data_IF_098234323968
#
_entry.id   IF_098234323968
#
_cell.length_a   1.000
_cell.length_b   1.000
_cell.length_c   1.000
_cell.angle_alpha   90.00
_cell.angle_beta   90.00
_cell.angle_gamma   90.00
#
_symmetry.space_group_name_H-M   'P 1'
#
loop_
_entity.id
_entity.type
_entity.pdbx_description
1 polymer ?
#
# COMPACT_ATOMS: atom_id res chain seq x y z
N UNK A 1 -23.41 41.10 -37.86
CA UNK A 1 -22.34 41.08 -36.90
C UNK A 1 -22.76 42.14 -35.94
N UNK A 2 -23.50 43.18 -36.02
CA UNK A 2 -23.76 44.25 -35.09
C UNK A 2 -25.06 43.58 -33.73
N UNK A 3 -25.83 42.38 -34.15
CA UNK A 3 -26.59 42.08 -33.06
C UNK A 3 -25.74 41.52 -32.01
N UNK A 4 -24.16 41.13 -32.44
CA UNK A 4 -23.45 40.10 -31.15
C UNK A 4 -23.19 40.83 -30.27
N UNK A 5 -22.99 42.21 -30.93
CA UNK A 5 -22.10 43.49 -29.88
C UNK A 5 -23.04 44.15 -29.05
N UNK A 6 -24.35 43.96 -29.68
CA UNK A 6 -25.20 44.43 -29.13
C UNK A 6 -25.71 43.71 -27.70
N UNK A 7 -25.79 42.49 -28.08
CA UNK A 7 -25.86 40.84 -27.13
C UNK A 7 -25.16 41.62 -26.01
N UNK A 8 -23.90 41.10 -26.45
CA UNK A 8 -22.39 41.45 -25.64
C UNK A 8 -22.71 42.33 -24.64
N UNK A 9 -22.94 44.05 -25.08
CA UNK A 9 -23.39 44.88 -24.53
C UNK A 9 -23.94 45.14 -23.34
N UNK A 10 -25.47 44.49 -23.80
CA UNK A 10 -26.19 44.13 -23.09
C UNK A 10 -25.31 43.37 -21.73
N UNK A 11 -25.23 41.76 -21.68
CA UNK A 11 -24.71 41.36 -20.72
C UNK A 11 -23.58 41.90 -20.06
N UNK A 12 -22.97 42.58 -20.21
CA UNK A 12 -21.56 43.55 -19.96
C UNK A 12 -22.37 44.55 -18.84
N UNK A 13 -23.58 45.30 -19.51
CA UNK A 13 -24.29 45.49 -18.59
C UNK A 13 -25.14 45.05 -17.01
N UNK A 14 -25.51 44.13 -17.90
CA UNK A 14 -26.40 43.35 -16.81
C UNK A 14 -25.41 42.75 -15.65
N UNK A 15 -24.55 42.61 -15.57
CA UNK A 15 -23.18 42.22 -14.67
C UNK A 15 -23.08 43.13 -13.82
N UNK A 16 -23.20 44.43 -14.70
CA UNK A 16 -22.61 45.14 -13.89
C UNK A 16 -23.33 46.21 -12.83
N UNK A 17 -25.21 45.44 -13.30
CA UNK A 17 -26.27 46.07 -12.34
C UNK A 17 -26.34 44.99 -11.54
N UNK A 18 -25.66 44.01 -11.53
CA UNK A 18 -26.25 42.37 -10.50
C UNK A 18 -25.17 41.91 -9.81
N UNK A 19 -23.69 42.34 -9.30
CA UNK A 19 -22.42 42.12 -9.38
C UNK A 19 -22.87 40.93 -8.13
N UNK A 20 -23.65 41.03 -7.39
CA UNK A 20 -23.68 39.88 -5.73
C UNK A 20 -23.74 38.55 -7.03
N UNK A 21 -24.44 38.44 -7.84
CA UNK A 21 -25.07 37.29 -8.57
C UNK A 21 -24.61 36.84 -9.59
N UNK A 22 -23.94 37.49 -10.09
CA UNK A 22 -22.95 37.18 -11.42
C UNK A 22 -21.19 36.70 -10.32
N UNK A 23 -21.03 37.19 -9.10
CA UNK A 23 -20.19 36.79 -8.41
C UNK A 23 -20.15 35.09 -7.79
N UNK A 24 -21.63 35.20 -6.99
CA UNK A 24 -21.92 33.55 -7.09
C UNK A 24 -22.07 33.00 -7.98
N UNK A 25 -22.50 33.23 -8.74
CA UNK A 25 -22.71 32.06 -10.11
C UNK A 25 -21.14 32.01 -10.82
N UNK A 26 -20.40 32.60 -10.77
CA UNK A 26 -18.30 32.59 -11.56
C UNK A 26 -18.42 31.52 -9.74
N UNK A 27 -18.41 31.97 -8.80
CA UNK A 27 -18.04 30.77 -7.65
C UNK A 27 -18.65 29.46 -7.83
N UNK A 28 -19.77 29.21 -8.29
CA UNK A 28 -20.15 28.41 -8.79
C UNK A 28 -19.69 27.71 -10.06
N UNK A 29 -19.30 28.29 -11.21
CA UNK A 29 -18.96 27.59 -11.56
C UNK A 29 -17.42 27.16 -11.77
N UNK A 30 -16.50 27.94 -10.99
CA UNK A 30 -15.48 27.96 -10.77
C UNK A 30 -15.32 26.67 -9.76
N UNK A 31 -15.83 26.46 -8.75
CA UNK A 31 -16.07 25.53 -8.06
C UNK A 31 -16.04 24.26 -8.25
N UNK A 32 -16.88 24.02 -9.25
CA UNK A 32 -17.83 22.83 -9.84
C UNK A 32 -16.40 22.46 -11.30
N UNK A 33 -15.73 23.29 -11.81
CA UNK A 33 -14.49 23.24 -12.71
C UNK A 33 -13.68 22.78 -12.31
N UNK A 34 -12.90 23.02 -10.98
CA UNK A 34 -11.76 22.93 -9.83
C UNK A 34 -12.13 21.43 -9.39
N UNK A 35 -13.23 21.20 -9.15
CA UNK A 35 -13.69 19.84 -8.73
C UNK A 35 -13.53 18.79 -9.71
N UNK A 36 -14.11 18.99 -11.19
CA UNK A 36 -13.91 18.40 -11.39
C UNK A 36 -12.64 17.97 -12.69
N UNK A 37 -11.72 19.03 -12.91
CA UNK A 37 -10.39 19.16 -12.51
C UNK A 37 -9.72 18.20 -11.86
N UNK A 38 -10.09 18.52 -10.67
CA UNK A 38 -9.38 17.54 -9.47
C UNK A 38 -9.64 15.81 -9.44
N UNK A 39 -11.16 16.19 -9.51
CA UNK A 39 -11.06 14.08 -10.02
C UNK A 39 -11.26 13.78 -11.29
N UNK A 40 -10.65 14.53 -12.28
CA UNK A 40 -10.06 13.67 -13.74
C UNK A 40 -8.36 13.66 -13.73
N UNK A 41 -7.89 14.76 -13.02
CA UNK A 41 -6.48 14.55 -12.15
C UNK A 41 -6.04 13.72 -11.79
N UNK A 42 -7.47 13.09 -10.55
CA UNK A 42 -6.75 11.82 -9.68
C UNK A 42 -6.84 10.65 -10.17
N UNK A 43 -7.77 10.91 -11.39
CA UNK A 43 -8.08 9.71 -11.59
C UNK A 43 -7.08 8.78 -12.58
N UNK A 44 -5.92 9.15 -13.25
CA UNK A 44 -4.77 8.48 -13.83
C UNK A 44 -3.93 8.59 -12.94
N UNK A 45 -3.79 8.48 -11.86
CA UNK A 45 -3.10 8.13 -10.32
C UNK A 45 -3.66 7.45 -9.70
N UNK A 46 -5.05 6.93 -9.78
CA UNK A 46 -6.09 5.93 -8.92
C UNK A 46 -6.33 4.56 -9.50
N UNK A 47 -6.33 4.88 -11.03
CA UNK A 47 -7.10 3.98 -12.19
C UNK A 47 -6.10 2.49 -11.92
N UNK A 48 -4.93 2.54 -11.37
CA UNK A 48 -3.90 1.30 -11.31
C UNK A 48 -2.56 1.14 -10.37
N UNK A 49 -3.09 1.45 -8.79
CA UNK A 49 -1.97 2.00 -8.12
C UNK A 49 -1.26 0.67 -8.04
N UNK A 50 -2.57 -1.01 -7.87
CA UNK A 50 -2.19 -1.85 -7.43
C UNK A 50 -1.01 -2.56 -8.82
N UNK A 51 -1.29 -2.49 -10.06
CA UNK A 51 -0.60 -3.48 -10.90
C UNK A 51 0.98 -2.25 -11.28
N UNK A 52 0.85 -1.18 -10.92
CA UNK A 52 2.02 -0.67 -10.58
C UNK A 52 3.00 -1.34 -9.68
N UNK A 53 2.71 -1.32 -8.37
CA UNK A 53 3.23 -1.95 -7.32
C UNK A 53 3.78 -3.86 -7.76
N UNK A 54 2.66 -3.77 -7.93
CA UNK A 54 2.78 -5.41 -8.78
C UNK A 54 3.61 -5.57 -9.67
N UNK A 55 3.91 -4.93 -10.94
CA UNK A 55 4.53 -5.19 -11.86
C UNK A 55 6.31 -4.54 -11.48
N UNK A 56 6.41 -3.79 -10.38
CA UNK A 56 7.89 -3.37 -10.26
C UNK A 56 8.26 -4.19 -9.13
N UNK A 57 7.91 -5.39 -8.61
CA UNK A 57 8.05 -5.98 -7.85
C UNK A 57 7.59 -7.31 -7.83
N UNK A 58 7.54 -7.91 -9.38
CA UNK A 58 7.41 -8.98 -9.81
C UNK A 58 6.35 -9.72 -8.90
N UNK A 59 4.90 -9.08 -8.29
CA UNK A 59 3.78 -9.10 -7.53
C UNK A 59 3.48 -10.72 -8.18
N UNK A 60 2.96 -11.61 -7.19
CA UNK A 60 2.19 -12.96 -7.49
C UNK A 60 0.51 -12.68 -7.92
N UNK A 61 0.60 -13.51 -8.98
CA UNK A 61 -1.14 -13.88 -9.01
C UNK A 61 -1.92 -14.12 -8.05
N UNK A 62 -1.07 -15.18 -7.28
CA UNK A 62 -2.05 -15.80 -6.33
C UNK A 62 -1.39 -15.91 -4.55
N UNK A 63 -1.75 -15.32 -3.93
CA UNK A 63 -1.18 -15.92 -2.11
C UNK A 63 -1.88 -16.43 -1.80
N UNK A 64 -1.07 -17.77 -1.46
CA UNK A 64 -2.14 -18.63 0.16
C UNK A 64 -1.51 -18.25 1.10
N UNK A 65 -2.31 -18.57 2.11
CA UNK A 65 -1.82 -18.53 3.57
C UNK A 65 -2.38 -19.35 4.48
N UNK A 66 -2.01 -19.94 5.40
CA UNK A 66 -2.44 -21.01 6.51
C UNK A 66 -2.56 -20.06 7.54
N UNK A 67 -3.78 -19.89 8.03
CA UNK A 67 -3.79 -19.26 9.35
C UNK A 67 -3.60 -21.21 10.75
N UNK A 68 -3.10 -20.23 12.07
CA UNK A 68 -3.21 -21.55 13.09
C UNK A 68 -5.09 -21.27 13.51
N UNK A 69 -5.28 -22.45 13.55
CA UNK A 69 -7.28 -22.85 13.33
C UNK A 69 -7.63 -22.73 12.57
N UNK A 70 -7.51 -22.46 11.56
CA UNK A 70 -8.36 -22.35 10.27
C UNK A 70 -8.44 -24.50 9.72
N UNK A 71 -9.53 -24.67 9.92
CA UNK A 71 -9.88 -25.90 8.55
C UNK A 71 -9.23 -25.69 7.07
N UNK A 72 -8.34 -26.19 7.04
CA UNK A 72 -8.20 -26.59 5.34
C UNK A 72 -9.09 -27.21 3.89
N UNK A 73 -10.47 -27.00 4.39
CA UNK A 73 -11.58 -27.18 3.89
C UNK A 73 -12.16 -25.77 2.64
N UNK A 74 -12.43 -26.42 1.72
CA UNK A 74 -12.40 -25.38 0.56
C UNK A 74 -13.95 -24.54 1.46
N UNK A 75 -13.76 -23.72 2.14
CA UNK A 75 -14.90 -22.74 2.62
C UNK A 75 -14.41 -21.73 1.64
N UNK A 76 -15.92 -20.94 1.05
CA UNK A 76 -16.32 -19.87 0.19
C UNK A 76 -15.40 -18.05 1.09
N UNK A 77 -14.68 -18.05 0.35
CA UNK A 77 -13.88 -16.88 0.76
C UNK A 77 -14.79 -15.72 0.87
N UNK A 78 -14.87 -15.30 2.16
CA UNK A 78 -15.74 -14.19 2.79
C UNK A 78 -14.53 -13.13 3.44
N UNK A 79 -13.75 -12.21 3.33
CA UNK A 79 -12.88 -11.44 4.19
C UNK A 79 -13.49 -11.02 5.49
N UNK A 80 -12.54 -10.69 6.21
CA UNK A 80 -12.54 -9.85 7.61
C UNK A 80 -11.53 -9.52 7.73
N UNK A 81 -11.40 -7.85 7.30
CA UNK A 81 -10.63 -6.92 7.57
C UNK A 81 -9.87 -6.79 8.70
N UNK A 82 -8.65 -6.40 8.94
CA UNK A 82 -7.56 -6.50 10.14
C UNK A 82 -8.10 -5.51 10.82
N UNK A 83 -8.62 -5.68 12.10
CA UNK A 83 -8.72 -5.59 13.22
C UNK A 83 -10.12 -6.00 13.91
N UNK A 84 -10.45 -7.17 13.58
CA UNK A 84 -11.35 -8.27 14.56
C UNK A 84 -10.25 -9.22 15.17
N UNK A 85 -10.54 -8.39 16.78
CA UNK A 85 -9.82 -9.48 18.22
C UNK A 85 -10.53 -10.98 18.13
N UNK A 86 -10.98 -11.49 16.65
CA UNK A 86 -11.97 -12.63 17.50
C UNK A 86 -11.47 -13.54 16.18
N UNK A 87 -10.40 -14.15 16.41
CA UNK A 87 -10.23 -15.44 15.33
C UNK A 87 -10.33 -16.50 16.21
N UNK A 88 -10.91 -17.75 15.54
CA UNK A 88 -11.16 -19.05 16.55
C UNK A 88 -9.77 -19.20 17.01
N UNK A 89 -9.89 -19.40 18.62
CA UNK A 89 -8.77 -19.49 19.09
C UNK A 89 -8.47 -21.29 19.63
N UNK A 90 -7.89 -21.80 18.20
CA UNK A 90 -8.37 -23.29 18.09
C UNK A 90 -6.62 -23.56 18.20
N UNK A 91 -5.96 -24.29 19.18
CA UNK A 91 -4.61 -24.96 19.17
C UNK A 91 -4.31 -25.91 18.02
N UNK A 92 -4.66 -25.18 16.58
CA UNK A 92 -4.17 -26.25 15.45
C UNK A 92 -2.64 -25.11 15.06
N UNK A 93 -1.85 -25.81 14.87
CA UNK A 93 -0.56 -25.54 13.75
C UNK A 93 -1.27 -25.50 12.27
N UNK A 94 -0.73 -24.23 11.77
CA UNK A 94 -0.75 -24.09 10.46
C UNK A 94 -0.36 -25.44 9.76
N UNK A 95 -0.85 -25.79 8.49
CA UNK A 95 -0.01 -26.72 8.25
C UNK A 95 0.48 -26.28 6.88
N UNK A 96 1.92 -25.69 7.38
CA UNK A 96 3.03 -25.66 6.25
C UNK A 96 3.09 -26.55 4.90
N UNK A 97 2.71 -27.75 5.08
CA UNK A 97 3.24 -28.73 4.07
C UNK A 97 2.16 -29.06 3.11
N UNK A 98 0.87 -28.15 3.50
CA UNK A 98 0.31 -28.30 2.47
C UNK A 98 0.15 -27.44 1.30
N UNK A 99 1.28 -25.74 1.67
CA UNK A 99 1.55 -25.20 0.65
C UNK A 99 2.92 -25.52 -0.11
N UNK A 100 3.46 -26.32 0.24
CA UNK A 100 4.81 -26.83 -0.61
C UNK A 100 3.94 -27.56 -1.81
N UNK A 101 3.36 -28.32 -1.74
CA UNK A 101 2.12 -29.37 -2.47
C UNK A 101 1.61 -28.02 -3.51
N UNK A 102 1.36 -27.15 -3.28
CA UNK A 102 0.63 -26.07 -4.34
C UNK A 102 2.02 -25.21 -4.91
N UNK A 103 3.10 -25.47 -4.59
CA UNK A 103 4.48 -24.85 -4.90
C UNK A 103 4.48 -25.58 -6.91
N UNK A 104 3.87 -27.41 -7.05
CA UNK A 104 4.38 -27.60 -7.56
C UNK A 104 2.99 -28.53 -8.80
N UNK A 105 1.90 -27.59 -8.36
CA UNK A 105 0.52 -28.04 -8.81
C UNK A 105 0.83 -27.80 -10.09
N UNK A 106 0.05 -28.30 -11.06
CA UNK A 106 -0.40 -27.68 -12.18
C UNK A 106 -0.61 -26.18 -12.50
N UNK A 107 -0.02 -25.59 -13.22
CA UNK A 107 -0.07 -24.44 -13.91
C UNK A 107 0.66 -23.43 -13.05
N UNK A 108 1.19 -23.52 -12.03
CA UNK A 108 2.03 -22.73 -11.15
C UNK A 108 3.54 -22.94 -11.88
N UNK A 109 3.67 -21.40 -12.56
CA UNK A 109 4.76 -21.00 -13.37
C UNK A 109 6.17 -20.64 -12.40
N UNK A 110 5.89 -19.99 -11.40
CA UNK A 110 6.93 -19.94 -10.32
C UNK A 110 6.30 -19.80 -9.12
N UNK A 111 6.75 -20.15 -7.73
CA UNK A 111 6.39 -19.47 -6.37
C UNK A 111 7.82 -18.95 -5.56
N UNK A 112 7.42 -18.52 -4.49
CA UNK A 112 8.34 -17.83 -3.37
C UNK A 112 7.43 -18.28 -2.07
N UNK A 113 8.67 -18.66 -0.87
CA UNK A 113 8.08 -18.75 -0.04
C UNK A 113 8.13 -20.47 0.56
N UNK A 114 7.12 -21.02 1.30
CA UNK A 114 6.39 -20.59 2.10
C UNK A 114 6.84 -19.66 3.15
N UNK A 115 6.78 -18.56 3.46
CA UNK A 115 7.45 -17.21 4.77
C UNK A 115 6.43 -17.35 5.52
N UNK A 116 7.26 -17.52 7.13
CA UNK A 116 6.61 -17.75 8.25
C UNK A 116 6.72 -16.06 8.25
N UNK A 117 5.02 -15.96 9.21
CA UNK A 117 4.50 -14.14 9.07
C UNK A 117 4.31 -13.93 10.65
N UNK A 118 4.15 -13.14 11.35
CA UNK A 118 3.67 -12.66 12.78
C UNK A 118 3.53 -11.48 12.55
N UNK A 119 2.78 -10.66 13.55
CA UNK A 119 2.19 -9.02 13.91
C UNK A 119 3.79 -8.97 14.89
N UNK A 120 4.12 -7.93 15.10
CA UNK A 120 4.89 -7.40 16.22
C UNK A 120 4.75 -6.17 16.53
N UNK A 121 5.06 -5.50 17.25
CA UNK A 121 5.07 -3.70 17.52
C UNK A 121 6.22 -3.18 17.44
N UNK A 122 6.82 -2.74 16.19
CA UNK A 122 7.97 -2.20 16.17
C UNK A 122 8.31 -0.29 17.03
N UNK A 123 8.85 -0.29 17.60
CA UNK A 123 8.98 1.16 18.35
C UNK A 123 10.43 1.94 17.42
N UNK A 124 9.61 3.16 17.20
CA UNK A 124 10.96 4.10 16.44
C UNK A 124 11.14 4.94 17.64
N UNK A 125 11.76 5.22 18.43
CA UNK A 125 11.95 6.04 19.07
C UNK A 125 10.48 6.60 20.26
N UNK A 126 9.99 7.13 20.24
CA UNK A 126 8.41 7.24 21.13
C UNK A 126 7.58 7.34 20.09
N UNK A 127 7.85 6.55 18.55
CA UNK A 127 6.06 6.43 18.24
C UNK A 127 6.68 4.93 18.47
N UNK A 128 5.15 4.19 18.51
CA UNK A 128 5.05 2.57 18.16
C UNK A 128 3.93 2.46 17.15
N UNK A 129 4.64 1.38 16.70
CA UNK A 129 3.62 0.47 15.44
C UNK A 129 3.41 -0.62 15.23
N UNK A 130 2.56 -1.23 14.80
CA UNK A 130 2.19 -2.84 14.84
C UNK A 130 2.39 -2.41 12.77
N UNK A 131 3.10 -3.97 12.74
CA UNK A 131 3.82 -4.81 12.14
C UNK A 131 3.51 -5.84 11.52
N UNK A 132 3.64 -6.27 10.33
CA UNK A 132 3.76 -7.86 9.59
C UNK A 132 5.58 -7.85 9.71
N UNK A 133 5.73 -9.02 10.12
CA UNK A 133 7.16 -9.27 10.00
C UNK A 133 6.95 -10.46 9.35
N UNK A 134 7.59 -10.19 8.02
CA UNK A 134 7.65 -11.89 7.53
C UNK A 134 9.31 -12.40 7.24
N UNK A 135 8.90 -13.60 7.30
CA UNK A 135 10.39 -14.15 7.15
C UNK A 135 10.93 -14.63 5.65
N UNK A 136 11.96 -13.93 5.41
CA UNK A 136 12.14 -13.90 3.87
C UNK A 136 13.94 -14.70 3.56
N UNK A 137 14.00 -15.34 2.66
CA UNK A 137 15.10 -15.49 2.03
C UNK A 137 16.43 -14.89 1.74
N UNK A 138 17.39 -14.76 1.97
CA UNK A 138 18.69 -14.18 1.19
C UNK A 138 18.67 -14.03 0.22
N UNK A 139 18.73 -15.19 -0.41
CA UNK A 139 18.44 -15.33 -2.04
C UNK A 139 16.90 -14.36 -2.61
N UNK A 140 17.08 -13.53 -3.72
CA UNK A 140 16.42 -13.22 -4.26
C UNK A 140 15.15 -13.85 -4.87
N UNK A 141 14.21 -13.40 -4.81
CA UNK A 141 12.82 -14.32 -4.91
C UNK A 141 12.34 -14.21 -6.53
N UNK A 142 12.00 -15.02 -7.54
CA UNK A 142 11.63 -14.52 -9.09
C UNK A 142 10.05 -13.75 -9.12
N UNK A 143 9.44 -14.87 -7.95
CA UNK A 143 7.98 -13.99 -7.87
C UNK A 143 8.24 -13.21 -6.44
N UNK A 144 7.29 -12.49 -6.24
CA UNK A 144 7.39 -11.13 -4.82
C UNK A 144 8.57 -11.05 -4.48
N UNK A 145 9.16 -9.91 -5.30
CA UNK A 145 10.29 -9.19 -5.26
C UNK A 145 10.30 -7.74 -5.09
N UNK A 146 10.20 -7.29 -3.96
CA UNK A 146 10.26 -5.95 -3.50
C UNK A 146 11.56 -5.49 -3.69
N UNK A 147 11.33 -4.06 -4.64
CA UNK A 147 12.36 -3.25 -4.72
C UNK A 147 13.21 -2.53 -3.67
N UNK A 148 14.21 -2.71 -3.57
CA UNK A 148 14.97 -2.12 -2.90
C UNK A 148 15.55 -0.96 -3.34
N UNK A 149 14.86 0.36 -2.11
CA UNK A 149 15.31 1.71 -2.26
C UNK A 149 16.59 2.24 -2.28
N UNK A 150 16.80 1.75 -0.76
CA UNK A 150 18.01 2.05 -0.34
C UNK A 150 19.10 0.66 0.72
N UNK A 151 20.09 0.62 0.50
CA UNK A 151 20.56 -0.73 1.46
C UNK A 151 20.24 -1.60 0.45
N UNK A 152 21.35 -2.75 1.07
CA UNK A 152 20.92 -4.03 0.84
C UNK A 152 19.39 -5.22 1.26
N UNK A 153 19.47 -6.12 0.38
CA UNK A 153 18.68 -6.86 0.72
C UNK A 153 18.86 -7.63 1.97
N UNK A 154 18.31 -8.54 2.88
CA UNK A 154 18.31 -9.36 3.92
C UNK A 154 19.47 -10.23 4.11
N UNK A 155 19.91 -10.13 5.22
CA UNK A 155 21.20 -10.62 6.04
C UNK A 155 21.06 -11.89 6.97
N UNK A 156 21.50 -12.76 7.44
CA UNK A 156 20.85 -13.21 8.55
C UNK A 156 21.29 -12.09 9.71
N UNK A 157 20.25 -12.17 10.48
CA UNK A 157 20.25 -11.03 11.67
C UNK A 157 19.39 -9.50 10.63
N UNK A 158 19.55 -9.34 10.03
CA UNK A 158 19.03 -8.41 8.81
C UNK A 158 17.68 -8.49 9.23
N UNK A 159 17.26 -6.75 8.80
CA UNK A 159 15.88 -6.56 8.72
C UNK A 159 15.58 -5.69 7.44
N UNK A 160 14.80 -5.75 6.64
CA UNK A 160 14.38 -4.92 5.61
C UNK A 160 13.03 -4.34 6.15
N UNK A 161 13.03 -3.09 5.63
CA UNK A 161 11.58 -2.62 5.91
C UNK A 161 10.65 -1.52 5.18
N UNK A 162 9.71 -1.86 5.19
CA UNK A 162 8.86 -1.29 4.05
C UNK A 162 9.28 0.77 4.03
N UNK A 163 9.24 0.76 2.82
CA UNK A 163 9.18 2.37 2.74
C UNK A 163 7.81 3.27 4.17
N UNK A 164 6.52 2.47 3.80
CA UNK A 164 5.98 2.92 4.92
C UNK A 164 5.85 3.66 6.00
N UNK A 165 6.70 2.56 6.27
CA UNK A 165 7.65 2.70 7.91
C UNK A 165 8.56 3.64 7.87
N UNK A 166 8.98 3.96 6.98
CA UNK A 166 10.22 4.84 7.03
C UNK A 166 10.01 6.13 7.32
N UNK A 167 8.98 6.49 7.37
CA UNK A 167 8.42 7.99 7.13
C UNK A 167 9.31 9.10 6.89
N UNK A 168 9.77 9.66 5.75
CA UNK A 168 10.15 10.68 4.96
C UNK A 168 11.59 11.20 5.47
N UNK A 169 12.78 10.22 6.22
CA UNK A 169 13.84 10.73 7.37
C UNK A 169 14.77 10.47 5.92
N UNK A 170 15.36 11.07 5.81
CA UNK A 170 16.90 11.06 5.05
C UNK A 170 17.84 9.88 6.03
N UNK A 171 17.78 9.24 6.09
CA UNK A 171 19.82 8.41 6.60
C UNK A 171 19.98 9.16 8.17
N UNK A 172 19.33 7.85 8.52
CA UNK A 172 19.81 7.79 9.88
C UNK A 172 20.80 6.99 10.02
N UNK A 173 22.06 7.25 10.54
CA UNK A 173 23.48 6.72 10.04
C UNK A 173 23.30 5.17 10.70
N UNK A 174 23.95 4.44 10.66
CA UNK A 174 24.04 3.11 10.87
C UNK A 174 24.90 3.15 12.33
N UNK A 175 24.17 2.98 13.55
CA UNK A 175 25.18 3.00 15.06
C UNK A 175 26.45 1.97 14.67
N UNK A 176 27.24 2.45 14.95
CA UNK A 176 29.01 1.92 14.48
C UNK A 176 29.10 0.95 16.00
N UNK A 177 28.92 -0.15 15.98
CA UNK A 177 29.51 -1.28 16.66
C UNK A 177 30.54 -0.70 18.37
N UNK A 178 29.66 -0.68 18.99
CA UNK A 178 30.00 -0.67 20.61
C UNK A 178 30.30 -2.06 20.58
N UNK A 179 31.16 -1.95 20.48
CA UNK A 179 32.32 -3.19 21.68
C UNK A 179 31.97 -3.08 22.93
N UNK A 180 31.27 -4.05 23.19
CA UNK A 180 31.19 -4.79 24.79
C UNK A 180 32.72 -5.44 25.69
N UNK A 181 32.84 -4.17 26.52
CA UNK A 181 34.10 -4.60 26.79
C UNK A 181 33.50 -5.66 28.34
N UNK A 182 34.48 -6.50 28.34
CA UNK A 182 34.29 -7.63 29.52
C UNK A 182 34.89 -6.88 30.50
N UNK A 183 33.96 -6.62 31.67
CA UNK A 183 34.53 -6.46 32.93
C UNK A 183 34.32 -7.23 33.66
N UNK A 184 34.89 -7.36 34.82
CA UNK A 184 35.14 -8.96 35.85
C UNK A 184 33.93 -9.18 36.35
#
# INVERSE_FOLDING_TARGET
MGKVLLICRLAVKDIRHRPAQAVLLLLAIATGAATLTLGLALRGTTDNPYARTRAAANGPDVVATVFPGGSNAPGSATSVGPGGSGGPSGSGSADAGGLVVLEHASGVAAHSGPFPVTWALLRMGHTTAGAEVEGRSTAPSSVDRPRLLQGAWIRPGGVVVEAAHCGGSTALPVPKNRTAKPGL
#
